data_IF_870336182404
#
_entry.id   IF_870336182404
#
_cell.length_a   1.000
_cell.length_b   1.000
_cell.length_c   1.000
_cell.angle_alpha   90.00
_cell.angle_beta   90.00
_cell.angle_gamma   90.00
#
_symmetry.space_group_name_H-M   'P 1'
#
loop_
_entity.id
_entity.type
_entity.pdbx_description
1 polymer ?
#
# COMPACT_ATOMS: atom_id res chain seq x y z
N UNK A 1 -13.82 25.07 3.78
CA UNK A 1 -14.87 23.16 3.85
C UNK A 1 -16.20 23.49 4.50
N UNK A 2 -16.88 22.99 4.16
CA UNK A 2 -18.33 22.55 4.86
C UNK A 2 -18.31 21.89 6.42
N UNK A 3 -19.26 22.75 7.39
CA UNK A 3 -19.62 22.17 8.08
C UNK A 3 -19.29 20.65 8.87
N UNK A 4 -20.36 20.55 7.81
CA UNK A 4 -20.57 18.75 7.70
C UNK A 4 -19.32 17.96 7.62
N UNK A 5 -18.11 18.39 6.72
CA UNK A 5 -16.97 17.07 6.28
C UNK A 5 -15.88 17.49 7.59
N UNK A 6 -16.27 18.32 8.33
CA UNK A 6 -15.43 18.45 9.80
C UNK A 6 -16.34 16.84 10.90
N UNK A 7 -17.26 16.82 10.82
CA UNK A 7 -17.90 15.57 11.28
C UNK A 7 -17.45 14.60 10.69
N UNK A 8 -17.58 14.41 9.49
CA UNK A 8 -17.17 13.04 8.91
C UNK A 8 -15.48 12.60 8.84
N UNK A 9 -14.59 14.20 8.61
CA UNK A 9 -13.33 13.57 9.02
C UNK A 9 -13.30 13.15 10.26
N UNK A 10 -13.95 13.62 11.59
CA UNK A 10 -13.91 13.22 12.74
C UNK A 10 -14.09 11.79 12.93
N UNK A 11 -15.00 11.76 12.99
CA UNK A 11 -15.75 9.98 12.75
C UNK A 11 -15.13 9.22 11.80
N UNK A 12 -14.28 9.38 10.54
CA UNK A 12 -13.20 8.48 9.91
C UNK A 12 -11.88 8.48 10.62
N UNK A 13 -11.64 9.48 11.09
CA UNK A 13 -10.61 9.46 12.09
C UNK A 13 -10.80 8.39 13.34
N UNK A 14 -11.83 8.69 14.21
CA UNK A 14 -12.46 7.76 15.18
C UNK A 14 -12.66 6.62 14.80
N UNK A 15 -13.13 5.90 13.77
CA UNK A 15 -13.42 4.58 12.91
C UNK A 15 -11.85 4.06 12.64
N UNK A 16 -11.30 5.08 11.88
CA UNK A 16 -9.77 4.33 12.34
C UNK A 16 -8.73 4.24 12.86
N UNK A 17 -8.69 4.94 14.55
CA UNK A 17 -8.58 4.74 15.40
C UNK A 17 -9.49 3.36 16.48
N UNK A 18 -10.31 3.36 16.40
CA UNK A 18 -11.14 2.25 16.96
C UNK A 18 -10.57 0.75 15.95
N UNK A 19 -10.58 1.10 14.54
CA UNK A 19 -9.82 -0.44 13.62
C UNK A 19 -7.88 -0.65 14.64
N UNK A 20 -7.62 0.46 15.12
CA UNK A 20 -6.04 0.23 15.46
C UNK A 20 -6.03 -0.13 16.83
N UNK A 21 -6.68 0.59 17.41
CA UNK A 21 -6.77 0.41 19.24
C UNK A 21 -6.35 -1.31 20.01
N UNK A 22 -7.27 -2.08 18.98
CA UNK A 22 -6.96 -3.33 19.01
C UNK A 22 -5.62 -3.67 19.54
N UNK A 23 -4.79 -3.41 18.66
CA UNK A 23 -3.53 -4.01 18.38
C UNK A 23 -2.87 -3.56 19.46
N UNK A 24 -2.98 -2.15 19.97
CA UNK A 24 -2.15 -1.83 21.39
C UNK A 24 -2.57 -2.15 22.70
N UNK A 25 -3.98 -2.85 22.53
CA UNK A 25 -4.19 -3.34 23.38
C UNK A 25 -4.22 -5.23 23.90
N UNK A 26 -3.33 -5.37 22.35
CA UNK A 26 -2.93 -7.03 22.52
C UNK A 26 -3.56 -8.35 22.22
N UNK A 27 -4.92 -7.95 21.33
CA UNK A 27 -5.77 -8.59 21.46
C UNK A 27 -5.93 -9.80 20.06
N UNK A 28 -5.92 -11.10 19.91
CA UNK A 28 -5.37 -12.13 19.14
C UNK A 28 -6.29 -11.66 17.59
N UNK A 29 -7.18 -10.87 17.64
CA UNK A 29 -7.64 -10.94 16.36
C UNK A 29 -7.38 -9.22 15.81
N UNK A 30 -6.50 -8.64 16.83
CA UNK A 30 -6.21 -7.09 16.12
C UNK A 30 -5.56 -6.85 15.04
N UNK A 31 -5.05 -7.94 14.66
CA UNK A 31 -3.97 -7.87 13.44
C UNK A 31 -4.50 -6.95 12.04
N UNK A 32 -5.54 -7.83 12.21
CA UNK A 32 -6.42 -7.65 10.80
C UNK A 32 -7.35 -6.54 10.87
N UNK A 33 -7.72 -5.84 11.89
CA UNK A 33 -8.55 -4.97 12.40
C UNK A 33 -7.17 -3.21 11.90
N UNK A 34 -6.21 -3.96 12.32
CA UNK A 34 -5.41 -2.69 12.51
C UNK A 34 -4.67 -2.12 10.89
N UNK A 35 -4.78 -3.46 10.41
CA UNK A 35 -4.39 -3.76 9.05
C UNK A 35 -5.78 -2.69 7.84
N UNK A 36 -6.95 -2.41 8.70
CA UNK A 36 -8.05 -1.30 7.60
C UNK A 36 -7.94 -0.62 8.34
N UNK A 37 -6.89 0.03 9.24
CA UNK A 37 -7.06 1.79 10.12
C UNK A 37 -7.05 2.53 9.08
N UNK A 38 -6.34 2.67 7.71
CA UNK A 38 -5.97 3.42 6.54
C UNK A 38 -7.49 3.92 5.85
N UNK A 39 -8.59 2.77 5.89
CA UNK A 39 -9.87 2.68 4.86
C UNK A 39 -10.80 3.69 5.06
N UNK A 40 -10.92 3.86 6.66
CA UNK A 40 -12.03 5.20 6.91
C UNK A 40 -11.24 6.62 6.19
N UNK A 41 -9.70 6.52 6.73
CA UNK A 41 -9.33 7.97 5.76
C UNK A 41 -8.89 7.90 4.69
N UNK A 42 -9.42 7.22 3.61
CA UNK A 42 -8.79 7.16 2.77
C UNK A 42 -10.37 7.44 2.05
N UNK A 43 -11.21 6.89 2.52
CA UNK A 43 -12.68 7.38 2.57
C UNK A 43 -13.23 8.61 2.74
N UNK A 44 -12.91 9.49 3.51
CA UNK A 44 -12.76 11.15 4.37
C UNK A 44 -12.00 11.83 2.97
N UNK A 45 -10.97 10.89 2.74
CA UNK A 45 -10.19 12.21 1.65
C UNK A 45 -10.73 11.90 0.00
N UNK A 46 -11.16 10.51 -0.11
CA UNK A 46 -11.94 10.85 -1.58
C UNK A 46 -13.02 11.02 -1.91
N UNK A 47 -14.11 10.90 -0.64
CA UNK A 47 -15.37 11.30 -0.88
C UNK A 47 -15.57 12.65 -0.20
N UNK A 48 -14.92 13.59 0.89
CA UNK A 48 -15.28 14.48 1.15
C UNK A 48 -13.47 15.75 0.94
N UNK A 49 -13.12 15.46 0.46
CA UNK A 49 -11.81 16.05 -0.05
C UNK A 49 -10.59 15.99 0.70
N UNK A 50 -9.39 16.68 0.14
CA UNK A 50 -8.36 15.70 0.99
C UNK A 50 -7.82 16.81 2.64
N UNK A 51 -8.49 17.46 2.37
CA UNK A 51 -8.78 18.62 3.73
C UNK A 51 -9.02 17.11 5.32
N UNK A 52 -10.23 16.79 4.70
CA UNK A 52 -11.46 15.39 5.52
C UNK A 52 -10.29 14.57 5.69
N UNK A 53 -9.10 13.69 4.78
CA UNK A 53 -8.39 12.73 5.25
C UNK A 53 -7.34 13.67 5.54
N UNK A 54 -7.14 14.34 5.97
CA UNK A 54 -6.29 15.09 6.40
C UNK A 54 -5.51 14.71 8.06
N UNK A 55 -7.38 15.75 8.15
CA UNK A 55 -8.12 15.97 9.54
C UNK A 55 -8.65 14.50 9.61
N UNK A 56 -8.89 13.49 9.29
CA UNK A 56 -9.26 12.52 9.67
C UNK A 56 -8.14 11.49 10.34
N UNK A 57 -6.47 11.94 9.39
CA UNK A 57 -5.45 11.28 9.91
C UNK A 57 -4.59 12.30 11.32
N UNK A 58 -5.35 13.08 11.62
CA UNK A 58 -4.51 13.98 12.74
C UNK A 58 -6.04 13.49 13.82
N UNK A 59 -6.71 13.42 14.23
CA UNK A 59 -7.77 12.64 15.17
C UNK A 59 -7.74 11.57 15.25
N UNK A 60 -6.93 10.58 14.19
CA UNK A 60 -7.06 9.05 14.29
C UNK A 60 -5.48 8.65 15.64
N UNK A 61 -5.00 9.74 15.23
CA UNK A 61 -3.49 9.71 16.13
C UNK A 61 -3.81 10.22 17.57
N UNK A 62 -4.60 11.73 17.52
CA UNK A 62 -5.16 12.10 18.87
C UNK A 62 -5.88 11.01 19.97
N UNK A 63 -6.73 10.28 18.89
CA UNK A 63 -7.76 9.62 20.01
C UNK A 63 -6.61 8.12 20.08
N UNK A 64 -5.88 7.12 19.31
CA UNK A 64 -5.39 6.24 19.65
C UNK A 64 -3.83 6.72 21.02
N UNK A 65 -3.51 8.57 20.54
CA UNK A 65 -2.73 8.66 21.98
C UNK A 65 -3.55 8.50 23.46
N UNK A 66 -4.72 9.22 23.20
CA UNK A 66 -5.64 9.64 24.64
C UNK A 66 -6.19 8.17 24.77
N UNK A 67 -6.82 6.90 23.98
CA UNK A 67 -6.98 5.99 24.41
C UNK A 67 -5.90 5.09 24.70
N UNK A 68 -4.73 4.90 24.54
CA UNK A 68 -3.76 4.15 25.24
C UNK A 68 -3.03 4.80 26.26
N UNK A 69 -2.66 5.95 26.14
CA UNK A 69 -2.56 6.79 26.99
C UNK A 69 -0.58 6.97 26.63
N UNK A 70 -0.36 6.46 25.72
CA UNK A 70 0.93 6.63 25.01
C UNK A 70 1.13 7.16 23.76
N UNK A 71 1.56 8.55 23.80
CA UNK A 71 1.81 9.60 22.70
C UNK A 71 2.47 8.78 21.46
N UNK A 72 3.80 7.55 21.42
CA UNK A 72 4.09 7.16 20.78
C UNK A 72 3.43 6.43 19.97
N UNK A 73 1.84 5.54 20.77
CA UNK A 73 1.08 4.89 20.02
C UNK A 73 0.31 5.56 18.79
N UNK A 74 0.22 6.95 19.18
CA UNK A 74 -0.43 7.50 17.73
C UNK A 74 0.75 8.25 17.34
N UNK A 75 1.76 8.10 17.23
CA UNK A 75 2.27 9.03 16.23
C UNK A 75 3.00 7.76 15.44
N UNK A 76 2.93 6.77 15.80
CA UNK A 76 3.49 5.49 14.86
C UNK A 76 2.37 5.32 14.23
N UNK A 77 1.14 5.15 14.70
CA UNK A 77 0.14 5.02 13.88
C UNK A 77 -0.31 6.05 12.73
N UNK A 78 0.13 7.32 12.91
CA UNK A 78 0.07 8.81 11.95
C UNK A 78 0.96 8.89 10.88
N UNK A 79 2.70 8.35 11.31
CA UNK A 79 3.53 7.90 10.90
C UNK A 79 3.53 7.19 9.55
N UNK A 80 3.12 5.51 10.33
CA UNK A 80 2.79 4.51 9.59
C UNK A 80 1.68 4.20 8.03
N UNK A 81 0.34 4.69 9.09
CA UNK A 81 -0.87 4.49 8.11
C UNK A 81 -1.70 5.68 8.06
N UNK A 82 -1.80 6.46 8.92
CA UNK A 82 -2.86 7.85 8.62
C UNK A 82 -2.24 8.56 7.77
N UNK A 83 -1.33 9.55 7.89
CA UNK A 83 -0.63 9.93 7.46
C UNK A 83 -0.29 9.77 5.47
N UNK A 84 0.48 8.51 5.46
CA UNK A 84 0.52 8.41 4.19
C UNK A 84 -1.17 7.67 3.08
N UNK A 85 -2.16 7.57 4.36
CA UNK A 85 -3.68 7.52 3.58
C UNK A 85 -4.11 9.00 3.12
N UNK A 86 -4.08 9.43 4.15
CA UNK A 86 -4.20 10.78 3.46
C UNK A 86 -3.63 11.55 2.20
N UNK A 87 -2.34 11.38 2.28
CA UNK A 87 -1.40 11.66 1.12
C UNK A 87 -2.41 11.10 0.24
N UNK A 88 -2.19 9.52 -0.04
CA UNK A 88 -2.38 9.16 -1.40
C UNK A 88 -3.58 9.23 -1.46
N UNK A 89 -4.80 9.38 -0.78
CA UNK A 89 -5.75 9.49 -0.90
C UNK A 89 -6.02 11.59 -1.62
N UNK A 90 -5.48 12.28 -1.38
CA UNK A 90 -5.09 13.08 -1.62
C UNK A 90 -4.39 13.20 -3.14
N UNK A 91 -3.49 12.73 -3.67
CA UNK A 91 -2.67 12.41 -4.90
C UNK A 91 -3.74 12.06 -5.44
N UNK A 92 -4.23 10.56 -5.04
CA UNK A 92 -5.66 9.94 -6.06
C UNK A 92 -6.93 11.32 -6.69
N UNK A 93 -7.20 11.60 -5.69
CA UNK A 93 -7.94 12.77 -5.86
C UNK A 93 -7.89 14.21 -6.68
N UNK A 94 -6.40 14.20 -6.87
CA UNK A 94 -5.73 15.21 -7.78
C UNK A 94 -6.15 15.04 -9.07
N UNK A 95 -6.87 16.13 -9.76
CA UNK A 95 -7.42 16.54 -10.88
C UNK A 95 -6.98 17.69 -11.67
N UNK A 96 -6.83 17.62 -13.14
CA UNK A 96 -6.85 18.84 -13.56
C UNK A 96 -7.10 19.54 -14.91
N UNK A 97 -8.10 20.77 -15.63
CA UNK A 97 -9.08 20.34 -16.32
C UNK A 97 -7.66 20.49 -17.46
N UNK A 98 -8.39 20.00 -18.68
CA UNK A 98 -7.56 19.85 -19.76
C UNK A 98 -7.97 20.87 -20.52
N UNK A 99 -6.78 22.32 -20.54
CA UNK A 99 -7.16 22.94 -21.54
C UNK A 99 -7.32 22.43 -22.98
N UNK A 100 -8.51 23.21 -23.40
CA UNK A 100 -8.87 23.24 -24.69
C UNK A 100 -7.57 24.27 -25.78
N UNK A 101 -6.26 23.35 -26.18
CA UNK A 101 -5.14 23.72 -27.13
C UNK A 101 -6.09 23.82 -28.35
N UNK A 102 -6.62 25.25 -28.89
CA UNK A 102 -6.80 25.38 -30.13
C UNK A 102 -6.67 24.52 -31.26
N UNK A 103 -6.07 23.70 -31.41
CA UNK A 103 -5.35 22.66 -33.11
C UNK A 103 -5.71 21.62 -33.30
N UNK A 104 -7.50 21.23 -32.41
CA UNK A 104 -7.85 19.98 -32.67
C UNK A 104 -8.88 19.91 -33.33
N UNK A 105 -9.31 20.63 -34.03
CA UNK A 105 -10.24 20.91 -34.57
C UNK A 105 -11.01 20.42 -36.17
N UNK A 106 -10.80 19.03 -35.82
CA UNK A 106 -10.84 18.20 -37.32
C UNK A 106 -11.23 17.00 -36.89
N UNK A 107 -11.91 16.42 -35.95
CA UNK A 107 -12.51 15.60 -36.13
C UNK A 107 -13.42 15.40 -34.47
N UNK A 108 -14.20 16.31 -34.08
CA UNK A 108 -15.17 16.18 -33.03
C UNK A 108 -16.64 15.80 -34.08
N UNK A 109 -17.01 14.28 -33.75
CA UNK A 109 -17.86 13.86 -34.82
C UNK A 109 -18.78 14.52 -33.81
N UNK A 110 -19.86 14.72 -34.40
CA UNK A 110 -20.95 15.88 -33.74
C UNK A 110 -21.56 14.72 -32.66
N UNK A 111 -21.78 15.12 -31.19
CA UNK A 111 -22.62 13.82 -30.55
C UNK A 111 -22.70 13.98 -29.36
N UNK A 112 -21.90 14.37 -28.48
CA UNK A 112 -21.73 14.94 -26.72
C UNK A 112 -21.72 16.24 -26.35
N UNK A 113 -22.65 17.36 -26.88
CA UNK A 113 -23.26 17.91 -25.97
C UNK A 113 -23.45 17.05 -24.27
N UNK A 114 -22.06 17.56 -23.31
CA UNK A 114 -22.25 17.72 -21.85
C UNK A 114 -21.34 18.25 -21.26
N UNK A 115 -21.57 19.42 -20.93
CA UNK A 115 -20.98 20.51 -19.88
C UNK A 115 -20.00 20.00 -19.04
N UNK A 116 -19.25 19.20 -18.80
CA UNK A 116 -18.15 18.70 -18.05
C UNK A 116 -16.99 19.15 -18.66
N UNK A 117 -15.75 20.08 -17.77
CA UNK A 117 -14.28 19.96 -18.31
C UNK A 117 -13.79 18.83 -18.77
N UNK A 118 -13.43 18.05 -19.38
CA UNK A 118 -12.45 16.83 -19.35
C UNK A 118 -11.03 17.16 -18.33
N UNK A 119 -11.65 16.11 -17.31
CA UNK A 119 -10.60 15.96 -16.20
C UNK A 119 -9.52 15.54 -16.43
N UNK A 120 -8.05 15.70 -16.34
CA UNK A 120 -6.91 15.28 -16.58
C UNK A 120 -6.66 14.24 -14.83
N UNK A 121 -6.69 13.29 -14.98
CA UNK A 121 -6.75 12.81 -13.29
C UNK A 121 -5.26 12.38 -12.69
N UNK A 122 -4.47 12.45 -11.60
CA UNK A 122 -3.32 12.32 -11.57
C UNK A 122 -3.06 10.52 -11.59
N UNK A 123 -1.34 10.41 -12.28
CA UNK A 123 -1.33 9.53 -12.77
C UNK A 123 -1.65 8.22 -11.43
N UNK A 124 -2.27 6.93 -12.30
CA UNK A 124 -2.11 5.61 -10.97
C UNK A 124 -0.51 5.44 -10.63
N UNK A 125 0.17 5.15 -11.56
CA UNK A 125 1.35 4.70 -11.67
C UNK A 125 2.41 5.77 -10.64
N UNK A 126 2.22 6.81 -10.37
CA UNK A 126 2.61 7.84 -9.59
C UNK A 126 1.95 7.66 -8.12
N UNK A 127 0.67 7.52 -7.85
CA UNK A 127 0.12 7.02 -6.54
C UNK A 127 0.58 6.01 -5.80
N UNK A 128 0.91 4.50 -6.91
CA UNK A 128 1.21 3.63 -6.38
C UNK A 128 3.04 3.96 -5.94
N UNK A 129 3.53 4.51 -6.65
CA UNK A 129 5.14 5.09 -6.25
C UNK A 129 5.21 6.04 -4.95
N UNK A 130 4.22 6.76 -5.12
CA UNK A 130 4.08 7.44 -3.70
C UNK A 130 3.91 6.66 -2.86
N UNK A 131 3.10 5.56 -2.61
CA UNK A 131 2.96 4.76 -1.89
C UNK A 131 4.29 3.99 -0.63
N UNK A 132 4.45 3.59 -2.28
CA UNK A 132 5.77 2.32 -1.62
C UNK A 132 7.19 3.52 -1.15
N UNK A 133 6.90 4.12 -1.67
CA UNK A 133 8.09 5.70 -1.07
C UNK A 133 7.27 5.86 0.42
N UNK A 134 6.63 5.87 0.83
CA UNK A 134 5.91 6.37 2.38
C UNK A 134 5.91 5.47 3.32
N UNK A 135 5.73 3.98 2.38
CA UNK A 135 5.89 2.77 3.48
C UNK A 135 7.40 2.90 3.57
N UNK A 136 8.22 2.76 2.87
CA UNK A 136 9.55 2.70 2.66
C UNK A 136 10.39 3.78 4.02
N UNK A 137 9.75 4.99 3.80
CA UNK A 137 9.98 6.17 4.91
C UNK A 137 9.54 5.64 6.16
N UNK A 138 8.37 5.11 6.18
CA UNK A 138 7.76 4.97 7.78
C UNK A 138 8.41 4.16 8.14
N UNK A 139 9.02 2.93 7.62
CA UNK A 139 9.38 1.57 7.71
C UNK A 139 10.76 2.01 8.42
N UNK A 140 11.18 2.52 7.61
CA UNK A 140 12.87 3.23 8.08
C UNK A 140 12.71 4.47 9.09
N UNK A 141 11.87 4.75 9.45
CA UNK A 141 11.82 6.09 10.67
C UNK A 141 11.26 5.43 11.87
N UNK A 142 10.59 3.99 11.94
CA UNK A 142 9.92 3.12 12.77
C UNK A 142 11.02 2.21 13.14
N UNK A 143 12.34 1.46 12.19
CA UNK A 143 13.33 0.82 12.40
C UNK A 143 14.19 2.32 13.51
N UNK A 144 14.47 3.32 13.12
CA UNK A 144 15.21 3.94 14.04
C UNK A 144 14.75 4.72 15.40
N UNK A 145 13.33 4.43 15.42
CA UNK A 145 12.70 4.93 16.43
C UNK A 145 13.42 3.70 17.31
N UNK A 146 12.56 2.23 16.99
CA UNK A 146 13.07 1.16 17.65
C UNK A 146 15.14 1.16 17.46
N UNK A 147 15.32 1.70 17.75
CA UNK A 147 17.04 1.55 17.22
C UNK A 147 17.32 0.37 16.66
N UNK A 148 16.73 -0.36 15.47
CA UNK A 148 16.78 -1.11 14.60
C UNK A 148 16.97 -2.70 15.50
N UNK A 149 16.86 -2.48 16.63
CA UNK A 149 17.11 -3.78 17.39
C UNK A 149 15.67 -4.74 17.39
N UNK A 150 15.94 -5.38 16.07
CA UNK A 150 14.57 -6.67 16.00
C UNK A 150 14.41 -7.19 17.11
N UNK A 151 16.03 -7.70 17.57
CA UNK A 151 16.31 -9.34 18.50
C UNK A 151 15.43 -8.65 19.83
N UNK A 152 14.91 -7.42 20.07
CA UNK A 152 13.63 -7.92 21.03
C UNK A 152 12.80 -8.00 20.46
N UNK A 153 12.36 -8.54 19.84
CA UNK A 153 10.93 -9.28 19.42
C UNK A 153 11.11 -10.53 18.83
N UNK A 154 11.94 -11.31 19.79
CA UNK A 154 12.58 -12.73 19.83
C UNK A 154 11.78 -12.73 20.66
N UNK A 155 11.34 -12.81 21.94
CA UNK A 155 10.45 -13.63 22.66
C UNK A 155 9.06 -13.90 22.10
N UNK A 156 8.36 -13.22 21.58
CA UNK A 156 7.30 -12.49 21.03
C UNK A 156 6.86 -13.66 19.74
N UNK A 157 8.05 -13.45 18.76
CA UNK A 157 8.10 -14.48 18.01
C UNK A 157 8.42 -16.12 18.11
N UNK A 158 9.39 -16.28 19.49
CA UNK A 158 9.36 -17.90 20.03
C UNK A 158 7.88 -17.98 20.36
N UNK A 159 7.10 -17.20 21.04
CA UNK A 159 6.04 -17.45 21.82
C UNK A 159 4.99 -17.88 20.57
N UNK A 160 5.02 -17.14 19.78
CA UNK A 160 3.66 -17.13 18.38
C UNK A 160 4.03 -18.73 17.84
N UNK A 161 5.49 -18.80 17.89
CA UNK A 161 5.62 -20.33 16.91
C UNK A 161 5.37 -21.63 18.06
N UNK A 162 5.58 -21.30 19.26
CA UNK A 162 5.32 -22.29 20.41
C UNK A 162 3.55 -22.45 20.17
N UNK A 163 3.00 -21.67 19.93
CA UNK A 163 1.23 -21.57 19.96
C UNK A 163 1.22 -22.60 18.66
N UNK A 164 1.78 -21.66 17.23
CA UNK A 164 1.19 -22.44 15.77
C UNK A 164 1.62 -24.18 15.66
N UNK A 165 1.33 -24.68 16.79
CA UNK A 165 1.08 -26.23 16.53
C UNK A 165 1.80 -27.35 16.45
N UNK A 166 3.15 -26.49 15.66
CA UNK A 166 4.41 -27.42 15.36
C UNK A 166 5.23 -27.41 16.47
N UNK A 167 5.15 -26.57 17.32
CA UNK A 167 5.49 -26.88 18.53
C UNK A 167 6.49 -28.10 19.49
N UNK A 168 5.43 -29.47 18.79
CA UNK A 168 6.21 -30.68 19.59
C UNK A 168 7.18 -31.04 18.86
N UNK A 169 7.40 -30.45 17.83
CA UNK A 169 8.32 -31.34 17.04
C UNK A 169 9.73 -31.06 16.45
N UNK A 170 10.01 -29.35 17.00
CA UNK A 170 11.47 -29.00 17.15
C UNK A 170 11.90 -28.68 18.10
N UNK A 171 13.07 -28.96 18.26
CA UNK A 171 14.24 -28.67 19.41
C UNK A 171 14.26 -27.20 19.63
N UNK A 172 14.48 -26.91 20.92
CA UNK A 172 14.74 -25.57 21.23
C UNK A 172 15.92 -24.29 20.03
N UNK A 173 17.04 -25.37 19.65
CA UNK A 173 17.68 -25.11 18.73
C UNK A 173 17.48 -24.52 17.34
N UNK A 174 16.43 -25.27 16.85
CA UNK A 174 15.60 -25.09 15.62
C UNK A 174 14.64 -23.96 15.83
N UNK A 175 14.01 -23.79 16.63
CA UNK A 175 13.32 -22.98 17.27
C UNK A 175 13.93 -21.10 17.53
N UNK A 176 15.59 -21.61 17.72
CA UNK A 176 15.82 -20.12 17.58
C UNK A 176 16.31 -20.00 16.48
N UNK A 177 16.73 -20.66 15.92
CA UNK A 177 17.63 -21.02 14.74
C UNK A 177 16.13 -20.20 13.66
N UNK A 178 15.05 -20.91 13.36
CA UNK A 178 13.99 -20.25 12.86
C UNK A 178 13.30 -18.33 13.42
N UNK A 179 13.36 -18.37 14.39
CA UNK A 179 13.18 -17.26 15.07
C UNK A 179 13.99 -16.15 14.52
N UNK A 180 15.50 -16.46 14.37
CA UNK A 180 16.81 -15.69 13.97
C UNK A 180 16.10 -15.45 13.00
N UNK A 181 15.61 -16.18 11.58
CA UNK A 181 15.78 -16.03 10.51
C UNK A 181 14.75 -15.39 10.16
N UNK A 182 13.22 -15.20 11.07
CA UNK A 182 12.17 -14.75 10.74
C UNK A 182 12.39 -13.31 11.27
N UNK A 183 13.42 -12.85 12.18
CA UNK A 183 13.83 -11.62 12.81
C UNK A 183 14.51 -10.72 11.27
N UNK A 184 15.73 -11.50 10.60
CA UNK A 184 16.43 -10.92 9.44
C UNK A 184 15.10 -10.72 8.19
N UNK A 185 14.18 -11.17 8.23
CA UNK A 185 12.99 -10.85 7.29
C UNK A 185 12.19 -9.51 7.03
N UNK A 186 12.15 -9.09 9.14
CA UNK A 186 10.96 -8.28 9.27
C UNK A 186 11.24 -6.90 8.56
N UNK A 187 12.58 -6.70 8.39
CA UNK A 187 12.87 -5.46 7.26
C UNK A 187 12.58 -5.51 6.05
N UNK A 188 12.42 -6.45 5.67
CA UNK A 188 12.17 -7.01 3.84
C UNK A 188 10.24 -7.01 3.78
N UNK A 189 10.11 -7.72 4.75
CA UNK A 189 8.38 -8.32 4.96
C UNK A 189 7.71 -7.37 5.16
N UNK A 190 7.83 -6.42 6.50
CA UNK A 190 6.90 -4.94 7.62
C UNK A 190 6.50 -3.51 6.34
N UNK A 191 7.80 -3.53 5.26
CA UNK A 191 7.08 -2.12 4.54
C UNK A 191 6.46 -2.94 3.12
N UNK A 192 6.86 -4.26 2.58
CA UNK A 192 6.18 -4.92 1.62
C UNK A 192 4.35 -5.00 2.89
N UNK A 193 4.08 -5.54 3.67
CA UNK A 193 3.04 -5.90 4.12
C UNK A 193 2.07 -3.84 4.14
N UNK A 194 3.21 -3.12 4.85
CA UNK A 194 2.28 -1.83 4.35
C UNK A 194 2.38 -1.33 3.30
N UNK A 195 2.98 -1.67 2.01
CA UNK A 195 3.00 -1.22 0.59
C UNK A 195 1.38 -1.74 -0.01
N UNK A 196 1.26 -3.21 0.69
CA UNK A 196 0.08 -3.92 0.32
C UNK A 196 -1.26 -3.13 1.04
N UNK A 197 -1.52 -3.38 2.43
CA UNK A 197 -2.55 -2.58 3.11
C UNK A 197 -2.84 -1.01 2.48
N UNK A 198 -1.81 -0.33 2.18
CA UNK A 198 -2.14 1.22 1.45
C UNK A 198 -2.18 0.81 -0.12
N UNK A 199 -2.28 0.43 -0.55
CA UNK A 199 -2.54 -0.26 -1.85
C UNK A 199 -4.05 -1.05 -2.17
N UNK A 200 -4.13 -1.91 -1.16
CA UNK A 200 -5.71 -2.18 -1.24
C UNK A 200 -6.10 -1.71 -0.34
N UNK A 201 -6.08 -0.97 0.28
CA UNK A 201 -7.17 -0.18 1.40
C UNK A 201 -7.49 0.92 0.68
N UNK A 202 -6.64 1.58 -0.58
CA UNK A 202 -7.03 2.99 -1.19
C UNK A 202 -7.77 2.17 -2.42
N UNK A 203 -7.56 1.27 -2.71
CA UNK A 203 -8.38 0.41 -3.92
C UNK A 203 -10.01 0.38 -3.29
N UNK A 204 -10.16 -0.48 -1.63
CA UNK A 204 -11.29 -0.72 -1.72
C UNK A 204 -12.31 0.82 -0.93
N UNK A 205 -11.39 1.57 -0.66
CA UNK A 205 -12.08 3.30 0.19
C UNK A 205 -12.25 3.67 -1.56
N UNK A 206 -11.63 3.56 -2.51
CA UNK A 206 -12.29 4.20 -3.90
C UNK A 206 -13.49 3.35 -4.53
N UNK A 207 -13.58 1.90 -4.26
CA UNK A 207 -14.45 1.22 -4.09
C UNK A 207 -15.91 1.52 -3.54
N UNK A 208 -15.68 1.48 -1.96
CA UNK A 208 -16.83 2.63 -1.31
C UNK A 208 -17.53 3.67 -1.94
N UNK A 209 -16.33 4.64 -2.05
CA UNK A 209 -16.92 6.00 -2.12
C UNK A 209 -17.51 5.99 -3.58
N UNK A 210 -17.27 5.32 -4.54
CA UNK A 210 -17.99 5.12 -5.86
C UNK A 210 -19.39 4.32 -5.80
N UNK A 211 -19.45 3.82 -4.43
CA UNK A 211 -20.85 3.33 -4.32
C UNK A 211 -21.69 4.48 -3.77
N UNK A 212 -21.42 4.94 -2.82
CA UNK A 212 -21.97 5.67 -2.61
C UNK A 212 -21.98 7.27 -3.22
N UNK A 213 -21.66 7.15 -4.79
CA UNK A 213 -21.56 8.24 -5.55
C UNK A 213 -20.89 9.33 -4.98
N UNK A 214 -20.09 9.18 -4.49
CA UNK A 214 -19.06 10.28 -3.85
C UNK A 214 -17.59 10.61 -4.36
N UNK A 215 -17.83 9.32 -5.46
CA UNK A 215 -15.98 9.66 -6.02
C UNK A 215 -16.26 9.94 -7.43
N UNK A 216 -15.43 11.32 -7.96
CA UNK A 216 -15.56 11.84 -9.23
C UNK A 216 -15.03 11.15 -10.33
N UNK A 217 -13.90 10.31 -9.42
CA UNK A 217 -12.66 9.96 -10.72
C UNK A 217 -13.61 9.05 -11.06
N UNK A 218 -13.80 8.34 -12.56
CA UNK A 218 -14.09 7.49 -13.03
C UNK A 218 -13.12 6.04 -12.84
N UNK A 219 -13.58 5.06 -12.97
CA UNK A 219 -13.24 3.62 -12.91
C UNK A 219 -12.41 3.46 -13.72
N UNK A 220 -10.76 3.50 -13.11
CA UNK A 220 -9.57 2.95 -13.96
C UNK A 220 -9.68 1.55 -14.32
N UNK A 221 -9.21 1.34 -15.76
CA UNK A 221 -8.60 0.02 -16.09
C UNK A 221 -7.51 -0.97 -15.29
N UNK A 222 -7.45 -0.65 -13.98
CA UNK A 222 -6.57 -0.90 -13.50
C UNK A 222 -5.45 -2.10 -13.73
N UNK A 223 -5.79 -3.26 -14.11
CA UNK A 223 -5.09 -4.21 -14.54
C UNK A 223 -4.16 -3.58 -15.90
N UNK A 224 -4.67 -3.33 -16.50
CA UNK A 224 -4.05 -1.98 -17.73
C UNK A 224 -3.25 -1.07 -17.37
N UNK A 225 -3.40 -0.01 -16.45
CA UNK A 225 -3.20 1.50 -16.11
C UNK A 225 -2.08 1.18 -15.22
N UNK A 226 -2.16 -0.24 -14.32
CA UNK A 226 -1.29 0.03 -13.33
C UNK A 226 0.47 -0.48 -13.85
N UNK A 227 1.03 0.36 -13.60
CA UNK A 227 2.59 0.57 -13.54
C UNK A 227 3.38 1.33 -12.72
N UNK A 228 5.32 1.17 -13.15
CA UNK A 228 5.31 2.14 -11.80
C UNK A 228 6.18 2.85 -13.22
N UNK A 229 6.51 4.27 -12.79
CA UNK A 229 7.65 5.22 -13.51
C UNK A 229 9.09 4.24 -13.36
N UNK A 230 10.11 4.99 -14.22
CA UNK A 230 11.47 4.73 -14.51
C UNK A 230 12.01 4.49 -13.14
N UNK A 231 12.10 5.31 -12.01
CA UNK A 231 12.48 5.73 -10.85
C UNK A 231 12.54 4.91 -9.88
N UNK A 232 11.01 3.84 -10.08
CA UNK A 232 11.27 2.87 -9.26
C UNK A 232 12.13 1.47 -9.44
N UNK A 233 12.44 1.44 -10.62
CA UNK A 233 13.63 0.30 -11.18
C UNK A 233 14.47 0.61 -10.25
N UNK A 234 15.36 2.01 -10.74
CA UNK A 234 16.28 2.44 -10.26
C UNK A 234 16.60 2.41 -8.76
N UNK A 235 15.46 3.01 -8.15
CA UNK A 235 15.14 2.82 -6.38
C UNK A 235 15.55 1.52 -6.01
N UNK A 236 14.63 0.30 -6.34
CA UNK A 236 14.48 -1.02 -5.88
C UNK A 236 16.12 -1.41 -6.36
N UNK A 237 16.91 -1.61 -7.40
CA UNK A 237 17.90 -1.78 -8.13
C UNK A 237 18.76 -1.25 -6.84
N UNK A 238 19.15 0.12 -6.85
CA UNK A 238 19.77 0.58 -5.63
C UNK A 238 19.81 -0.19 -4.19
N UNK A 239 18.49 -0.30 -3.47
CA UNK A 239 18.17 -1.03 -2.62
C UNK A 239 18.43 -2.60 -2.27
N UNK A 240 18.63 -3.39 -3.34
CA UNK A 240 19.08 -4.62 -3.99
C UNK A 240 21.14 -4.21 -3.99
N UNK A 241 21.15 -3.56 -4.23
CA UNK A 241 22.58 -3.11 -4.47
C UNK A 241 23.15 -2.71 -2.97
N UNK A 242 22.45 -2.29 -2.13
CA UNK A 242 22.73 -1.98 -1.02
C UNK A 242 22.29 -3.29 0.07
N UNK A 243 21.51 -4.06 0.09
CA UNK A 243 21.30 -5.20 0.72
C UNK A 243 22.48 -6.06 1.07
N UNK A 244 23.65 -5.81 0.41
CA UNK A 244 24.56 -6.70 0.34
C UNK A 244 25.51 -6.08 1.60
N UNK A 245 25.38 -4.92 1.39
CA UNK A 245 26.03 -4.35 2.96
C UNK A 245 25.78 -4.76 4.48
N UNK A 246 26.40 -4.14 5.34
CA UNK A 246 26.15 -5.07 6.58
C UNK A 246 25.57 -3.41 7.45
N UNK A 247 25.03 -4.48 8.92
CA UNK A 247 24.29 -3.36 9.86
C UNK A 247 23.35 -2.12 9.55
N UNK A 248 22.87 -1.28 10.13
CA UNK A 248 21.79 -0.21 9.73
C UNK A 248 21.52 -0.01 8.46
N UNK A 249 22.45 -0.14 7.47
CA UNK A 249 22.52 0.43 5.57
C UNK A 249 21.70 -0.82 5.06
N UNK A 250 22.11 -2.06 5.37
CA UNK A 250 21.19 -3.03 5.28
C UNK A 250 19.83 -3.58 5.50
N UNK A 251 19.57 -2.86 6.78
CA UNK A 251 18.19 -2.66 7.21
C UNK A 251 17.51 -2.24 6.53
N UNK A 252 17.91 -0.70 5.97
CA UNK A 252 17.07 0.81 5.51
C UNK A 252 17.55 -0.37 3.65
N UNK A 253 17.62 -0.69 3.02
CA UNK A 253 17.87 -1.19 1.77
C UNK A 253 16.89 -2.51 1.81
N UNK A 254 16.68 -3.34 2.82
CA UNK A 254 15.92 -4.15 2.86
C UNK A 254 14.31 -3.75 2.73
N UNK A 255 14.36 -2.29 3.84
CA UNK A 255 13.51 -1.53 3.78
C UNK A 255 12.53 -1.75 2.17
N UNK A 256 14.00 -0.91 1.85
CA UNK A 256 13.38 -0.01 0.41
C UNK A 256 13.05 -1.42 -0.50
N UNK A 257 13.60 -2.86 -0.66
CA UNK A 257 13.29 -3.77 -1.54
C UNK A 257 11.91 -4.15 -0.99
N UNK A 258 11.45 -4.00 0.46
CA UNK A 258 10.76 -4.83 0.63
C UNK A 258 9.14 -3.81 -0.37
N UNK A 259 9.23 -2.76 -0.03
CA UNK A 259 8.28 -1.48 -0.05
C UNK A 259 8.15 -1.33 -1.73
N UNK A 260 8.79 -1.35 -2.29
CA UNK A 260 9.58 -1.29 -4.33
C UNK A 260 9.32 -2.67 -4.93
N UNK A 261 9.44 -3.51 -3.83
CA UNK A 261 9.35 -5.28 -4.37
C UNK A 261 7.51 -5.43 -4.43
N UNK A 262 7.01 -5.05 -3.62
CA UNK A 262 5.83 -5.66 -3.49
C UNK A 262 4.70 -4.37 -4.34
N UNK A 263 5.27 -3.15 -4.43
CA UNK A 263 4.86 -2.79 -5.59
C UNK A 263 4.76 -3.16 -6.86
N UNK A 264 6.16 -3.56 -7.33
CA UNK A 264 6.19 -4.67 -8.62
C UNK A 264 5.33 -5.34 -8.08
N UNK A 265 5.01 -6.24 -7.27
CA UNK A 265 4.53 -7.35 -7.03
C UNK A 265 2.71 -7.27 -7.70
N UNK A 266 2.26 -6.15 -7.27
CA UNK A 266 1.33 -5.51 -7.76
C UNK A 266 0.83 -5.30 -9.05
N UNK A 267 2.12 -4.91 -9.76
CA UNK A 267 1.98 -4.64 -11.20
C UNK A 267 1.79 -5.91 -12.03
N UNK A 268 2.50 -6.90 -11.43
CA UNK A 268 2.74 -8.07 -11.76
C UNK A 268 1.12 -8.62 -12.30
N UNK A 269 1.47 -8.81 -10.85
CA UNK A 269 -0.53 -9.14 -10.76
C UNK A 269 -1.76 -8.55 -11.42
N UNK A 270 -1.44 -7.12 -11.90
CA UNK A 270 -2.10 -6.46 -12.28
C UNK A 270 -2.21 -6.90 -14.55
N UNK A 271 -0.66 -7.14 -14.52
CA UNK A 271 -0.77 -8.25 -15.56
C UNK A 271 -1.17 -9.80 -15.78
N UNK A 272 -1.26 -10.11 -14.69
CA UNK A 272 -2.12 -11.65 -14.45
C UNK A 272 -4.08 -11.29 -14.71
N UNK A 273 -4.46 -10.41 -14.66
CA UNK A 273 -5.57 -10.10 -14.61
C UNK A 273 -5.82 -9.38 -16.19
N UNK A 274 -4.85 -8.44 -16.67
CA UNK A 274 -4.97 -8.16 -17.81
C UNK A 274 -4.89 -9.26 -18.75
N UNK A 275 -3.74 -9.76 -18.65
CA UNK A 275 -3.47 -11.29 -19.86
C UNK A 275 -4.67 -12.76 -19.43
N UNK A 276 -5.01 -12.91 -18.40
CA UNK A 276 -6.43 -13.48 -18.35
C UNK A 276 -7.35 -13.07 -18.76
N UNK A 277 -7.92 -12.12 -19.51
CA UNK A 277 -9.45 -11.04 -19.31
C UNK A 277 -9.80 -12.17 -20.86
N UNK A 278 -10.87 -12.55 -21.17
CA UNK A 278 -11.23 -12.95 -22.51
C UNK A 278 -11.23 -14.40 -22.30
N UNK A 279 -10.21 -15.08 -21.62
CA UNK A 279 -9.95 -16.53 -21.42
C UNK A 279 -11.15 -17.68 -20.66
N UNK A 280 -11.50 -18.00 -21.48
CA UNK A 280 -12.80 -19.57 -20.88
C UNK A 280 -12.23 -19.96 -19.30
N UNK A 281 -10.77 -20.02 -19.33
CA UNK A 281 -10.31 -20.49 -17.75
C UNK A 281 -10.22 -19.36 -17.18
N UNK A 282 -10.44 -18.36 -17.07
CA UNK A 282 -9.91 -17.45 -16.44
C UNK A 282 -9.43 -17.72 -14.83
N UNK A 283 -11.09 -17.78 -14.30
CA UNK A 283 -11.33 -18.17 -12.92
C UNK A 283 -9.82 -19.29 -12.34
N UNK A 284 -9.83 -20.12 -13.11
CA UNK A 284 -9.20 -21.32 -12.76
C UNK A 284 -7.36 -20.71 -12.34
N UNK A 285 -7.46 -19.69 -13.94
CA UNK A 285 -5.57 -18.95 -13.78
C UNK A 285 -5.98 -18.45 -12.55
N UNK A 286 -6.88 -17.81 -12.01
CA UNK A 286 -6.52 -16.84 -10.75
C UNK A 286 -6.92 -17.39 -9.48
N UNK A 287 -7.27 -18.02 -9.27
CA UNK A 287 -7.84 -18.87 -8.55
C UNK A 287 -6.17 -20.38 -7.90
N UNK A 288 -5.82 -20.30 -8.72
CA UNK A 288 -4.69 -20.96 -8.78
C UNK A 288 -3.26 -20.54 -8.42
N UNK A 289 -3.53 -19.12 -8.77
CA UNK A 289 -2.42 -18.54 -8.73
C UNK A 289 -2.34 -17.94 -7.47
N UNK A 290 -3.27 -17.49 -7.32
CA UNK A 290 -3.49 -16.90 -5.65
C UNK A 290 -3.03 -17.73 -4.10
N UNK A 291 -4.05 -19.03 -4.86
CA UNK A 291 -4.05 -20.35 -3.91
C UNK A 291 -2.46 -20.61 -3.95
N UNK A 292 -1.75 -20.33 -4.80
CA UNK A 292 -0.17 -20.61 -5.07
C UNK A 292 0.51 -19.44 -3.91
N UNK A 293 0.09 -18.39 -3.87
CA UNK A 293 0.56 -17.15 -3.32
C UNK A 293 0.65 -17.83 -2.02
N UNK A 294 -0.57 -17.69 -1.98
CA UNK A 294 -0.97 -18.11 -0.19
C UNK A 294 0.04 -19.59 0.30
N UNK A 295 -0.16 -20.29 -0.25
CA UNK A 295 0.31 -21.81 0.36
C UNK A 295 2.23 -21.44 0.03
N UNK A 296 2.89 -21.24 -0.90
CA UNK A 296 3.91 -21.67 -1.20
C UNK A 296 4.92 -20.03 -1.13
N UNK A 297 4.67 -19.03 -1.35
CA UNK A 297 4.67 -17.37 -1.02
C UNK A 297 5.45 -17.22 -2.10
N UNK A 298 6.93 -18.03 -2.91
CA UNK A 298 7.66 -17.51 -3.87
C UNK A 298 6.73 -17.48 -5.21
N UNK A 299 5.56 -17.31 -5.30
CA UNK A 299 4.97 -16.46 -6.92
C UNK A 299 5.11 -15.44 -6.62
N UNK A 300 5.06 -14.80 -5.21
CA UNK A 300 5.20 -13.50 -5.25
C UNK A 300 6.60 -12.77 -6.08
N UNK A 301 7.40 -13.43 -5.80
CA UNK A 301 8.55 -13.28 -6.92
C UNK A 301 8.68 -13.56 -7.65
N UNK A 302 8.11 -14.36 -8.66
CA UNK A 302 7.66 -13.91 -10.14
C UNK A 302 6.86 -13.17 -10.67
N UNK A 303 5.81 -12.86 -10.19
CA UNK A 303 5.08 -11.63 -10.00
C UNK A 303 6.01 -10.10 -9.93
N UNK A 304 6.98 -10.00 -8.89
CA UNK A 304 7.76 -9.10 -8.82
C UNK A 304 8.51 -8.73 -9.92
N UNK A 305 9.47 -9.88 -10.66
CA UNK A 305 10.31 -10.14 -12.05
C UNK A 305 9.37 -9.84 -13.05
N UNK A 306 7.51 -10.02 -13.63
CA UNK A 306 6.86 -9.58 -14.23
C UNK A 306 6.49 -8.30 -13.65
N UNK A 307 6.80 -7.82 -13.11
CA UNK A 307 6.50 -6.25 -12.86
C UNK A 307 7.74 -5.41 -13.39
N UNK A 308 8.77 -5.53 -12.62
CA UNK A 308 10.34 -5.51 -13.42
C UNK A 308 9.99 -5.21 -14.53
N UNK A 309 9.74 -6.48 -15.25
CA UNK A 309 10.09 -6.92 -17.00
C UNK A 309 8.69 -5.26 -17.20
N UNK A 310 7.61 -5.40 -16.88
CA UNK A 310 6.48 -4.57 -17.88
C UNK A 310 7.33 -2.93 -17.51
N UNK A 311 8.29 -2.83 -17.06
CA UNK A 311 8.46 -1.12 -16.11
C UNK A 311 9.44 -1.24 -17.13
N UNK A 312 10.65 -2.13 -17.51
CA UNK A 312 11.70 -2.01 -18.51
C UNK A 312 11.55 -2.13 -19.62
N UNK A 313 9.92 -2.95 -20.35
CA UNK A 313 9.69 -2.79 -21.69
C UNK A 313 8.88 -1.31 -22.16
N UNK A 314 8.05 -0.51 -21.01
CA UNK A 314 7.64 0.80 -21.11
C UNK A 314 9.04 1.80 -21.53
N UNK A 315 10.05 1.61 -20.92
CA UNK A 315 10.96 1.93 -21.53
C UNK A 315 11.51 2.27 -22.48
N UNK A 316 11.24 1.46 -23.45
CA UNK A 316 12.10 1.26 -24.57
C UNK A 316 11.31 2.34 -25.67
N UNK A 317 11.77 2.75 -26.45
CA UNK A 317 11.00 3.55 -27.59
C UNK A 317 10.41 2.91 -28.12
N UNK A 318 8.82 3.20 -28.88
CA UNK A 318 8.18 2.71 -29.79
C UNK A 318 9.35 2.23 -31.23
N UNK A 319 9.15 0.93 -31.65
CA UNK A 319 10.18 0.93 -32.66
C UNK A 319 9.40 1.60 -33.86
N UNK A 320 9.77 2.45 -34.57
CA UNK A 320 9.66 3.24 -35.43
C UNK A 320 9.52 1.98 -36.81
N UNK A 321 8.07 0.93 -36.66
CA UNK A 321 8.36 0.25 -37.85
C UNK A 321 7.12 1.16 -38.86
#
# INVERSE_FOLDING_TARGET
MKPSNFLIAIAAGAASALLFVGLVVQSGSAVTLALAAPIPIFIASLGWGSLAGFLAAVVSAGLVAAISGLVSGGVLLFAAMSLPAAIAGHLAGLARPIAEDGSGQAERAAGQAGEHPQLMWFPVERVLFAIAAMAALACVGLGWYFGYDVTALKPEIVDTLRESGNAGQMSDVEFEAVATLLLSLIPLVQPAVLTLVLGLGLYVAAWLTRISDRLPRPKDDLPTALHLPPAALFVFAAGLAASFTSGPVEQIALVVCGAFGMAFTLVGLGQLHARTRGRSNRVLLLVVSYAAIMILSFPLFVFTCLGLYDTIRRMRPASTA
#
